data_IF_989894372359
#
_entry.id   IF_989894372359
#
_cell.length_a   1.000
_cell.length_b   1.000
_cell.length_c   1.000
_cell.angle_alpha   90.00
_cell.angle_beta   90.00
_cell.angle_gamma   90.00
#
_symmetry.space_group_name_H-M   'P 1'
#
loop_
_entity.id
_entity.type
_entity.pdbx_description
1 polymer ?
#
# COMPACT_ATOMS: atom_id res chain seq x y z
N UNK A 1 -10.53 0.29 16.84
CA UNK A 1 -11.52 0.81 15.97
C UNK A 1 -12.46 0.10 15.33
N UNK A 2 -13.50 0.11 15.33
CA UNK A 2 -14.69 -0.97 15.16
C UNK A 2 -15.29 -1.51 13.83
N UNK A 3 -14.73 -0.42 12.90
CA UNK A 3 -15.16 -0.57 11.16
C UNK A 3 -14.98 -2.43 10.83
N UNK A 4 -13.04 -2.19 10.96
CA UNK A 4 -12.02 -3.72 10.61
C UNK A 4 -12.37 -4.72 11.23
N UNK A 5 -13.10 -4.40 12.67
CA UNK A 5 -13.58 -6.24 13.08
C UNK A 5 -15.24 -6.45 13.02
N UNK A 6 -15.48 -5.16 12.45
CA UNK A 6 -17.13 -5.67 12.24
C UNK A 6 -17.09 -6.74 10.69
N UNK A 7 -18.47 -6.96 10.75
CA UNK A 7 -18.62 -8.06 9.48
C UNK A 7 -19.10 -7.23 8.29
N UNK A 8 -18.51 -7.55 7.03
CA UNK A 8 -19.35 -6.91 6.29
C UNK A 8 -18.10 -5.88 5.86
N UNK A 9 -17.23 -5.65 5.98
CA UNK A 9 -16.56 -4.11 5.71
C UNK A 9 -15.58 -4.12 4.56
N UNK A 10 -15.32 -5.77 3.95
CA UNK A 10 -15.10 -5.89 2.42
C UNK A 10 -16.12 -5.60 1.72
N UNK A 11 -17.26 -6.27 1.73
CA UNK A 11 -18.40 -6.20 1.16
C UNK A 11 -19.06 -4.66 1.22
N UNK A 12 -19.06 -3.84 2.07
CA UNK A 12 -19.00 -2.61 2.09
C UNK A 12 -18.46 -1.96 1.03
N UNK A 13 -17.43 -2.13 0.84
CA UNK A 13 -16.71 -1.26 0.44
C UNK A 13 -16.56 -1.53 -1.40
N UNK A 14 -17.00 -2.79 -1.17
CA UNK A 14 -16.95 -3.56 -2.73
C UNK A 14 -18.62 -2.73 -3.48
N UNK A 15 -19.37 -2.65 -2.59
CA UNK A 15 -20.79 -2.12 -2.70
C UNK A 15 -20.53 -0.68 -2.70
N UNK A 16 -20.17 0.27 -1.87
CA UNK A 16 -19.73 1.39 -2.44
C UNK A 16 -18.90 2.00 -3.64
N UNK A 17 -17.86 0.97 -3.84
CA UNK A 17 -16.92 1.57 -5.21
C UNK A 17 -17.86 1.41 -6.38
N UNK A 18 -18.64 0.16 -6.37
CA UNK A 18 -19.53 -0.08 -7.86
C UNK A 18 -20.62 0.96 -7.77
N UNK A 19 -21.13 1.36 -6.28
CA UNK A 19 -21.79 2.50 -6.81
C UNK A 19 -21.63 3.78 -7.27
N UNK A 20 -20.48 4.41 -6.89
CA UNK A 20 -19.67 5.22 -7.31
C UNK A 20 -19.07 5.34 -8.28
N UNK A 21 -18.80 3.98 -9.00
CA UNK A 21 -18.15 3.60 -10.64
C UNK A 21 -17.05 4.18 -9.96
N UNK A 22 -16.38 4.02 -9.27
CA UNK A 22 -14.18 4.23 -8.95
C UNK A 22 -14.06 2.80 -8.66
N UNK A 23 -12.52 2.77 -9.49
CA UNK A 23 -12.15 1.76 -9.44
C UNK A 23 -11.34 1.65 -7.73
N UNK A 24 -10.92 0.64 -7.16
CA UNK A 24 -10.97 -0.08 -6.18
C UNK A 24 -9.29 0.55 -5.57
N UNK A 25 -8.57 0.54 -6.87
CA UNK A 25 -7.31 1.40 -6.84
C UNK A 25 -6.94 2.61 -7.17
N UNK A 26 -7.99 3.40 -6.70
CA UNK A 26 -8.57 4.65 -6.74
C UNK A 26 -8.91 5.04 -5.03
N UNK A 27 -8.79 4.22 -4.32
CA UNK A 27 -9.68 4.66 -2.81
C UNK A 27 -7.80 3.82 -1.92
N UNK A 28 -7.78 4.81 -1.00
CA UNK A 28 -6.89 4.42 0.39
C UNK A 28 -7.79 4.08 1.06
N UNK A 29 -7.57 3.04 1.74
CA UNK A 29 -7.89 2.67 3.31
C UNK A 29 -6.93 2.69 4.85
N UNK A 30 -7.51 3.98 5.28
CA UNK A 30 -6.10 4.06 6.29
C UNK A 30 -6.77 3.44 7.56
N UNK A 31 -5.57 2.52 8.29
CA UNK A 31 -6.11 1.55 9.24
C UNK A 31 -4.80 2.28 10.39
N UNK A 32 -5.15 2.32 11.51
CA UNK A 32 -4.32 2.64 12.94
C UNK A 32 -3.63 1.03 12.99
N UNK A 33 -2.41 1.61 14.07
CA UNK A 33 -1.79 0.64 14.51
C UNK A 33 -2.16 -0.56 15.41
N UNK A 34 -2.61 0.62 16.21
CA UNK A 34 -3.81 -0.38 17.48
C UNK A 34 -4.17 -0.96 16.44
N UNK A 35 -5.58 -0.42 15.32
CA UNK A 35 -6.39 -1.28 15.53
C UNK A 35 -6.16 -2.59 14.95
N UNK A 36 -4.87 -2.63 13.90
CA UNK A 36 -4.40 -4.11 13.53
C UNK A 36 -3.68 -4.72 14.25
N UNK A 37 -3.33 -4.42 15.47
CA UNK A 37 -2.38 -5.39 16.49
C UNK A 37 -3.82 -6.02 17.45
N UNK A 38 -4.82 -5.35 17.44
CA UNK A 38 -5.77 -5.67 18.83
C UNK A 38 -6.53 -7.15 18.06
N UNK A 39 -6.73 -7.12 16.85
CA UNK A 39 -7.63 -8.22 16.13
C UNK A 39 -6.33 -9.24 15.13
N UNK A 40 -6.77 -10.45 15.72
CA UNK A 40 -5.63 -11.69 14.52
C UNK A 40 -6.53 -11.79 13.08
N UNK A 41 -7.69 -11.16 13.24
CA UNK A 41 -8.59 -11.08 11.65
C UNK A 41 -8.24 -10.16 11.12
N UNK A 42 -7.42 -9.04 11.35
CA UNK A 42 -7.41 -7.90 10.56
C UNK A 42 -6.00 -8.01 9.05
N UNK A 43 -5.70 -9.06 9.36
CA UNK A 43 -4.97 -9.62 8.34
C UNK A 43 -5.62 -9.85 7.06
N UNK A 44 -6.25 -11.00 7.29
CA UNK A 44 -7.49 -11.52 6.63
C UNK A 44 -8.12 -10.03 5.92
N UNK A 45 -9.00 -9.51 6.60
CA UNK A 45 -9.87 -8.38 6.00
C UNK A 45 -8.75 -7.38 5.07
N UNK A 46 -7.77 -6.88 5.71
CA UNK A 46 -6.78 -6.31 4.98
C UNK A 46 -6.20 -6.84 3.60
N UNK A 47 -6.10 -8.18 3.44
CA UNK A 47 -5.45 -9.01 2.40
C UNK A 47 -6.62 -9.13 1.31
N UNK A 48 -8.05 -9.02 1.65
CA UNK A 48 -9.52 -9.37 1.06
C UNK A 48 -9.36 -7.91 0.08
N UNK A 49 -9.28 -6.93 1.36
CA UNK A 49 -9.50 -5.51 0.35
C UNK A 49 -8.25 -5.25 -0.34
N UNK A 50 -7.34 -5.88 -0.03
CA UNK A 50 -6.14 -5.76 -0.83
C UNK A 50 -6.38 -6.11 -2.23
N UNK A 51 -6.36 -7.55 -1.78
CA UNK A 51 -7.26 -8.21 -3.67
C UNK A 51 -7.87 -7.55 -4.38
N UNK A 52 -8.99 -6.98 -3.57
CA UNK A 52 -9.93 -5.82 -4.38
C UNK A 52 -9.58 -5.16 -5.35
N UNK A 53 -7.98 -4.80 -5.17
CA UNK A 53 -7.52 -3.46 -5.48
C UNK A 53 -7.10 -2.48 -4.88
N UNK A 54 -7.88 -2.12 -3.56
CA UNK A 54 -8.20 -1.00 -2.56
C UNK A 54 -6.58 -0.97 -2.46
N UNK A 55 -5.85 0.08 -2.08
CA UNK A 55 -4.54 0.55 -1.26
C UNK A 55 -4.51 0.94 0.39
N UNK A 56 -3.85 0.15 0.84
CA UNK A 56 -3.68 0.05 2.24
C UNK A 56 -3.00 1.07 3.03
N UNK A 57 -3.33 2.40 3.82
CA UNK A 57 -1.95 2.78 4.55
C UNK A 57 -1.95 2.85 5.80
N UNK A 58 -0.91 2.49 6.51
CA UNK A 58 -0.94 2.15 8.37
C UNK A 58 -0.75 3.82 8.78
N UNK A 59 -1.48 3.82 9.65
CA UNK A 59 -1.66 5.33 10.15
C UNK A 59 -1.19 5.43 11.48
N UNK A 60 -0.78 6.56 11.69
CA UNK A 60 -0.19 7.17 13.54
C UNK A 60 1.52 6.00 13.88
N UNK A 61 2.43 5.76 12.78
CA UNK A 61 3.12 4.87 12.50
C UNK A 61 4.12 5.53 13.58
N UNK A 62 4.50 4.74 14.63
CA UNK A 62 5.76 5.03 15.60
C UNK A 62 5.36 5.76 16.44
N UNK A 63 3.87 5.92 17.05
CA UNK A 63 3.29 6.45 18.18
C UNK A 63 3.07 5.31 19.10
N UNK A 64 3.06 3.85 19.03
CA UNK A 64 2.54 2.41 19.31
C UNK A 64 3.50 1.92 19.43
N UNK A 65 3.01 0.55 19.60
CA UNK A 65 3.62 -0.93 19.48
C UNK A 65 4.31 -0.61 18.28
N UNK A 66 4.89 -0.78 17.47
CA UNK A 66 5.54 -0.81 16.55
C UNK A 66 6.06 -2.29 15.90
N UNK A 67 5.50 -3.42 16.02
CA UNK A 67 6.08 -4.29 15.69
C UNK A 67 6.14 -4.66 14.28
N UNK A 68 7.33 -4.34 13.95
CA UNK A 68 8.05 -4.86 12.87
C UNK A 68 8.02 -6.18 11.86
N UNK A 69 7.43 -7.21 12.81
CA UNK A 69 6.34 -8.51 12.75
C UNK A 69 5.71 -8.96 11.85
N UNK A 70 4.74 -7.26 12.84
CA UNK A 70 3.09 -7.07 11.90
C UNK A 70 3.28 -6.60 10.67
N UNK A 71 4.17 -5.09 10.68
CA UNK A 71 3.93 -5.03 9.61
C UNK A 71 4.72 -5.85 8.14
N UNK A 72 5.33 -7.16 8.30
CA UNK A 72 6.05 -7.94 7.55
C UNK A 72 4.53 -8.61 6.67
N UNK A 73 3.72 -8.95 7.62
CA UNK A 73 2.04 -9.60 7.36
C UNK A 73 0.90 -8.69 6.75
N UNK A 74 1.05 -7.47 7.18
CA UNK A 74 0.15 -6.98 6.41
C UNK A 74 0.32 -5.98 4.98
N UNK A 75 -0.27 -6.02 4.08
CA UNK A 75 -0.57 -6.05 2.42
C UNK A 75 -0.63 -3.70 2.58
N UNK A 76 -0.14 -3.37 3.35
CA UNK A 76 0.15 -2.29 3.21
C UNK A 76 1.04 -1.48 2.30
N UNK A 77 0.50 -0.72 1.32
CA UNK A 77 1.49 0.02 0.31
C UNK A 77 2.42 1.01 1.32
N UNK A 78 1.45 1.72 2.13
CA UNK A 78 1.97 2.80 2.28
C UNK A 78 2.47 3.28 4.50
N UNK A 79 3.47 4.11 4.89
CA UNK A 79 3.23 4.34 6.56
C UNK A 79 3.05 5.44 6.37
N UNK A 80 2.62 6.18 7.42
CA UNK A 80 1.60 7.45 7.87
C UNK A 80 2.67 8.03 9.02
N UNK A 81 3.55 8.97 8.84
CA UNK A 81 4.38 9.35 10.05
C UNK A 81 3.34 10.80 10.84
N UNK A 82 2.57 10.07 11.96
CA UNK A 82 2.19 11.39 12.63
C UNK A 82 3.16 12.54 12.75
N UNK A 83 1.84 13.49 12.98
CA UNK A 83 2.36 14.94 13.12
C UNK A 83 3.12 15.26 14.64
N UNK A 84 3.12 14.57 15.52
CA UNK A 84 3.84 14.57 16.22
C UNK A 84 5.75 14.98 16.03
N UNK A 85 5.64 14.07 15.67
CA UNK A 85 7.18 13.83 15.03
C UNK A 85 7.49 14.96 13.71
N UNK A 86 6.83 15.11 12.68
CA UNK A 86 6.98 16.30 11.62
C UNK A 86 6.77 17.56 12.61
N UNK A 87 6.40 17.56 13.88
CA UNK A 87 6.23 19.19 14.40
C UNK A 87 7.34 19.16 15.01
N UNK A 88 8.64 18.63 15.39
CA UNK A 88 9.75 18.73 15.74
C UNK A 88 10.71 18.68 14.54
N UNK A 89 10.28 18.93 13.48
CA UNK A 89 11.64 18.47 12.29
C UNK A 89 12.66 19.82 12.66
N UNK A 90 14.06 20.12 12.50
CA UNK A 90 14.62 21.21 12.80
C UNK A 90 14.95 21.72 13.90
N UNK A 91 13.86 21.25 14.81
CA UNK A 91 13.76 21.41 16.67
C UNK A 91 14.50 20.36 17.21
N UNK A 92 13.72 19.35 17.22
CA UNK A 92 13.97 17.96 17.74
C UNK A 92 14.69 16.81 17.36
N UNK A 93 16.04 16.75 17.65
CA UNK A 93 16.82 15.93 16.96
C UNK A 93 16.50 14.37 17.20
N UNK A 94 15.69 14.19 18.18
CA UNK A 94 14.82 12.81 18.38
C UNK A 94 14.10 12.59 17.67
N UNK A 95 13.08 13.36 17.15
CA UNK A 95 11.70 13.66 16.08
C UNK A 95 12.36 13.50 14.75
N UNK A 96 13.72 13.76 14.54
CA UNK A 96 14.07 13.60 13.14
C UNK A 96 15.23 12.37 12.63
N UNK A 97 15.27 11.90 13.91
CA UNK A 97 15.94 10.43 14.18
C UNK A 97 14.79 9.34 14.03
N UNK A 98 14.03 9.45 14.30
CA UNK A 98 12.55 8.73 14.34
C UNK A 98 11.95 8.51 13.19
N UNK A 99 11.64 10.13 12.16
CA UNK A 99 11.35 10.18 10.84
C UNK A 99 12.50 9.21 9.99
N UNK A 100 13.58 9.78 10.15
CA UNK A 100 14.74 9.13 9.12
C UNK A 100 14.44 7.53 9.29
N UNK A 101 14.41 7.13 10.64
CA UNK A 101 14.40 5.96 10.77
C UNK A 101 12.79 4.93 9.88
N UNK A 102 12.00 5.84 10.62
CA UNK A 102 10.73 5.30 9.60
C UNK A 102 11.35 5.54 8.10
N UNK A 103 11.88 6.05 7.34
CA UNK A 103 11.73 6.78 5.81
C UNK A 103 12.71 5.09 5.96
N UNK A 104 14.10 4.99 6.28
CA UNK A 104 14.75 3.80 5.86
C UNK A 104 14.15 2.86 5.71
N UNK A 105 13.34 2.38 6.86
CA UNK A 105 12.51 1.23 7.15
C UNK A 105 11.14 0.56 5.87
N UNK A 106 10.74 2.17 5.70
CA UNK A 106 10.05 1.74 4.35
C UNK A 106 10.27 1.77 2.93
N UNK A 107 11.84 2.47 2.99
CA UNK A 107 12.06 2.10 1.77
C UNK A 107 12.79 0.89 1.75
N UNK A 108 13.05 -0.04 2.71
CA UNK A 108 13.83 -1.59 2.47
C UNK A 108 12.99 -2.36 2.79
N UNK A 109 11.36 -1.77 2.72
CA UNK A 109 10.20 -3.10 2.65
C UNK A 109 9.53 -2.41 0.85
N UNK A 110 10.21 -1.69 0.72
CA UNK A 110 9.68 -0.71 -0.48
C UNK A 110 7.90 -0.22 -0.37
N UNK A 111 7.94 0.85 0.96
CA UNK A 111 6.40 1.40 0.93
C UNK A 111 6.73 2.59 0.58
N UNK A 112 5.84 3.35 1.04
CA UNK A 112 5.47 4.96 0.84
C UNK A 112 5.48 5.44 1.79
N UNK A 113 6.51 6.36 2.07
CA UNK A 113 6.26 7.33 3.29
C UNK A 113 5.41 8.69 2.96
N UNK A 114 3.75 8.83 3.78
CA UNK A 114 3.58 9.89 3.80
C UNK A 114 4.00 10.76 5.37
N UNK A 115 4.24 11.92 5.27
CA UNK A 115 4.72 13.00 6.32
C UNK A 115 2.77 13.86 6.89
N UNK A 116 2.64 13.43 7.87
CA UNK A 116 1.14 13.90 8.33
C UNK A 116 1.60 15.65 8.97
N UNK A 117 0.66 16.92 9.32
CA UNK A 117 0.92 17.91 9.58
C UNK A 117 1.94 18.87 9.17
N UNK A 118 2.19 18.66 8.10
CA UNK A 118 3.16 19.83 7.71
C UNK A 118 3.06 21.04 7.45
N UNK A 119 3.10 22.07 8.33
CA UNK A 119 2.83 23.39 8.34
C UNK A 119 3.96 24.32 8.09
N UNK A 120 4.95 24.38 7.79
CA UNK A 120 6.05 25.31 7.51
C UNK A 120 7.01 24.70 6.11
N UNK A 121 7.83 25.72 5.47
CA UNK A 121 8.37 25.50 4.37
C UNK A 121 10.06 24.35 4.84
N UNK A 122 10.14 24.92 6.46
CA UNK A 122 11.23 24.32 6.69
C UNK A 122 10.98 22.90 7.44
N UNK A 123 9.60 22.51 7.84
CA UNK A 123 9.53 20.95 8.15
C UNK A 123 9.39 20.41 6.37
N UNK A 124 9.00 21.08 5.33
CA UNK A 124 8.95 20.04 4.14
C UNK A 124 10.19 20.32 3.92
N UNK A 125 11.12 20.65 3.88
CA UNK A 125 12.19 21.08 3.14
C UNK A 125 13.22 19.43 3.79
N UNK A 126 12.92 19.26 4.98
CA UNK A 126 13.64 18.21 5.93
C UNK A 126 13.26 17.09 5.93
N UNK A 127 11.42 16.72 5.47
CA UNK A 127 10.85 16.18 4.80
C UNK A 127 11.68 15.39 3.41
N UNK A 128 11.90 16.68 2.90
CA UNK A 128 12.23 16.07 1.31
C UNK A 128 14.37 15.79 1.46
N UNK A 129 14.66 16.24 2.54
CA UNK A 129 16.23 16.12 2.57
C UNK A 129 16.31 14.12 3.49
N UNK A 130 15.20 13.62 4.12
CA UNK A 130 14.91 12.73 4.38
C UNK A 130 14.37 11.76 3.25
N UNK A 131 13.88 12.30 2.20
CA UNK A 131 13.41 11.67 1.48
C UNK A 131 12.27 10.62 1.62
N UNK A 132 11.39 11.32 2.01
CA UNK A 132 9.55 10.77 2.07
C UNK A 132 9.12 11.57 0.82
N UNK A 133 8.34 10.61 0.66
CA UNK A 133 7.47 10.39 -1.00
C UNK A 133 6.26 11.60 -0.52
N UNK A 134 5.39 11.75 0.18
CA UNK A 134 4.13 12.64 -0.07
C UNK A 134 4.38 13.03 1.55
N UNK A 135 3.47 14.39 1.29
CA UNK A 135 2.98 15.08 2.21
C UNK A 135 1.57 15.50 2.91
N UNK A 136 1.33 15.85 3.54
CA UNK A 136 -0.15 16.58 4.24
C UNK A 136 0.07 17.21 5.15
N UNK A 137 -0.90 18.67 5.32
CA UNK A 137 -0.97 19.92 6.24
C UNK A 137 -1.45 21.10 5.98
N UNK A 138 -1.78 21.42 6.90
CA UNK A 138 -1.68 22.97 6.40
C UNK A 138 -1.30 23.64 5.71
N UNK A 139 0.00 23.29 5.29
CA UNK A 139 1.10 24.27 4.63
C UNK A 139 0.33 23.99 3.21
N UNK A 140 0.04 23.18 2.56
CA UNK A 140 -1.21 23.34 1.06
C UNK A 140 -2.25 23.82 1.48
N UNK A 141 -3.54 23.13 2.77
CA UNK A 141 -4.78 23.40 2.71
C UNK A 141 -5.31 22.49 3.82
N UNK A 142 -6.00 23.24 4.74
CA UNK A 142 -6.78 22.20 5.79
C UNK A 142 -7.75 21.37 5.57
N UNK A 143 -8.89 20.50 5.92
CA UNK A 143 -9.89 19.76 5.50
C UNK A 143 -10.75 20.60 5.17
N UNK A 144 -11.36 20.60 3.63
CA UNK A 144 -12.16 21.60 3.24
C UNK A 144 -13.32 20.97 2.84
N UNK A 145 -14.70 21.42 3.27
CA UNK A 145 -16.15 20.79 2.52
C UNK A 145 -16.26 20.84 1.11
N UNK A 146 -16.82 19.46 0.72
CA UNK A 146 -16.96 19.04 -1.10
C UNK A 146 -16.96 20.79 -2.09
N UNK A 147 -17.98 21.32 -1.59
CA UNK A 147 -18.05 22.67 -2.32
C UNK A 147 -16.71 23.83 -2.27
N UNK A 148 -15.97 23.44 -1.41
CA UNK A 148 -14.78 24.36 -1.43
C UNK A 148 -13.36 23.20 -2.35
N UNK A 149 -13.27 22.49 -1.80
CA UNK A 149 -12.64 21.14 -2.56
C UNK A 149 -12.58 21.94 -3.80
N UNK A 150 -13.80 21.61 -4.92
CA UNK A 150 -13.89 21.93 -6.30
C UNK A 150 -13.23 23.10 -6.63
N UNK A 151 -13.44 24.04 -6.02
CA UNK A 151 -12.90 25.34 -6.12
C UNK A 151 -11.49 25.46 -5.73
N UNK A 152 -10.71 24.68 -4.76
CA UNK A 152 -9.49 24.29 -4.41
C UNK A 152 -8.47 24.02 -5.44
N UNK A 153 -8.78 22.95 -6.17
CA UNK A 153 -8.69 21.47 -7.24
C UNK A 153 -8.14 22.60 -8.47
N UNK A 154 -9.65 23.28 -8.90
CA UNK A 154 -9.60 23.77 -10.01
C UNK A 154 -8.44 25.67 -10.08
N UNK A 155 -8.47 26.05 -9.31
CA UNK A 155 -7.00 27.01 -8.69
C UNK A 155 -5.91 26.33 -8.42
N UNK A 156 -5.28 25.06 -8.45
CA UNK A 156 -4.12 23.98 -7.65
C UNK A 156 -3.95 23.18 -8.69
N UNK A 157 -4.90 23.29 -10.23
CA UNK A 157 -3.99 21.96 -11.17
C UNK A 157 -2.52 21.75 -11.04
N UNK A 158 -2.37 20.59 -10.70
CA UNK A 158 -0.90 20.43 -10.89
C UNK A 158 0.20 20.66 -12.25
N UNK A 159 0.93 21.42 -11.68
CA UNK A 159 1.87 21.73 -12.93
C UNK A 159 2.99 20.83 -13.02
N UNK A 160 2.44 20.00 -14.28
CA UNK A 160 3.43 18.58 -14.56
C UNK A 160 2.69 17.46 -14.91
N UNK A 161 3.34 16.20 -15.74
CA UNK A 161 2.59 15.07 -15.57
C UNK A 161 2.16 14.57 -14.22
N UNK A 162 1.18 14.22 -13.93
CA UNK A 162 0.38 13.84 -12.87
C UNK A 162 1.44 12.71 -12.36
N UNK A 163 2.45 13.41 -11.37
CA UNK A 163 3.29 12.19 -10.74
C UNK A 163 2.61 11.85 -9.49
N UNK A 164 1.39 10.36 -10.71
CA UNK A 164 1.30 9.32 -9.55
C UNK A 164 2.66 9.08 -8.97
N UNK A 165 2.57 8.55 -7.72
CA UNK A 165 3.32 8.42 -6.67
C UNK A 165 3.97 6.73 -7.44
N UNK A 166 5.27 6.93 -7.91
CA UNK A 166 5.90 5.89 -8.55
C UNK A 166 5.78 4.37 -8.23
N UNK A 167 4.72 4.06 -6.53
CA UNK A 167 4.27 3.27 -5.97
C UNK A 167 3.12 3.16 -5.93
N UNK A 168 2.20 3.63 -6.58
CA UNK A 168 0.95 3.54 -6.56
C UNK A 168 0.34 3.32 -8.13
N UNK A 169 1.09 2.94 -8.97
CA UNK A 169 1.09 2.19 -10.42
C UNK A 169 1.11 1.10 -9.70
N UNK A 170 0.71 0.16 -9.81
CA UNK A 170 0.31 -1.29 -10.06
C UNK A 170 1.46 -1.81 -11.09
N UNK A 171 2.52 -1.95 -10.79
CA UNK A 171 3.34 -2.64 -11.44
C UNK A 171 2.18 -3.06 -12.53
N UNK A 172 2.16 -3.23 -13.84
CA UNK A 172 1.61 -4.01 -14.86
C UNK A 172 1.54 -5.39 -14.15
N UNK A 173 -0.05 -6.06 -13.97
CA UNK A 173 0.48 -7.53 -13.55
C UNK A 173 0.69 -8.13 -14.96
N UNK A 174 1.74 -8.65 -14.86
CA UNK A 174 2.32 -9.77 -15.68
C UNK A 174 1.13 -10.36 -16.33
N UNK A 175 1.31 -10.66 -18.08
CA UNK A 175 -0.22 -10.47 -18.17
C UNK A 175 -0.53 -11.61 -17.85
N UNK A 176 -1.85 -12.05 -17.37
CA UNK A 176 -2.65 -13.15 -17.36
C UNK A 176 -2.03 -14.68 -18.11
N UNK A 177 -1.80 -14.07 -19.71
CA UNK A 177 -1.03 -15.33 -20.48
C UNK A 177 0.38 -15.68 -20.37
N UNK A 178 0.92 -14.83 -20.01
CA UNK A 178 2.70 -14.88 -20.17
C UNK A 178 3.24 -15.81 -18.95
N UNK A 179 2.33 -16.10 -17.76
CA UNK A 179 2.97 -16.67 -17.11
C UNK A 179 2.47 -18.26 -17.37
N UNK A 180 1.64 -18.29 -17.49
CA UNK A 180 0.35 -19.32 -18.51
C UNK A 180 1.18 -19.98 -19.24
N UNK A 181 1.82 -19.55 -20.65
CA UNK A 181 2.59 -20.07 -21.46
C UNK A 181 4.43 -20.76 -20.56
N UNK A 182 4.46 -19.90 -19.82
CA UNK A 182 5.69 -20.18 -19.11
C UNK A 182 5.49 -21.71 -17.87
N UNK A 183 4.97 -21.47 -17.45
CA UNK A 183 4.10 -22.79 -17.04
C UNK A 183 3.66 -23.84 -17.61
N UNK A 184 3.55 -23.75 -18.62
CA UNK A 184 3.08 -24.77 -19.82
C UNK A 184 4.84 -25.21 -20.36
N UNK A 185 5.51 -24.38 -20.59
CA UNK A 185 6.59 -24.74 -21.41
C UNK A 185 7.30 -25.86 -19.79
N UNK A 186 7.68 -24.96 -18.89
CA UNK A 186 8.26 -25.64 -17.94
C UNK A 186 7.95 -26.87 -17.17
N UNK A 187 6.15 -27.08 -17.38
CA UNK A 187 5.58 -28.77 -17.24
C UNK A 187 6.05 -29.57 -18.32
N UNK A 188 5.87 -29.20 -19.94
CA UNK A 188 6.36 -30.17 -20.82
C UNK A 188 7.99 -30.60 -20.72
N UNK A 189 9.25 -29.80 -19.91
CA UNK A 189 10.13 -29.81 -19.90
C UNK A 189 10.06 -30.87 -18.43
N UNK A 190 9.12 -31.55 -17.96
CA UNK A 190 9.42 -32.68 -16.80
C UNK A 190 9.56 -31.80 -15.07
N UNK A 191 9.86 -30.45 -15.31
CA UNK A 191 9.95 -29.82 -14.04
C UNK A 191 8.96 -30.19 -13.48
N UNK A 192 9.01 -30.46 -11.86
CA UNK A 192 8.35 -30.57 -10.92
C UNK A 192 7.28 -29.17 -10.72
N UNK A 193 6.25 -29.71 -10.22
CA UNK A 193 5.55 -27.78 -9.28
C UNK A 193 5.97 -27.36 -8.58
N UNK A 194 6.86 -27.73 -7.93
CA UNK A 194 8.02 -27.14 -7.04
C UNK A 194 9.29 -26.37 -7.68
N UNK A 195 9.43 -26.86 -8.88
CA UNK A 195 10.74 -25.79 -9.36
C UNK A 195 9.90 -25.24 -10.19
N UNK A 196 8.55 -25.70 -10.98
CA UNK A 196 7.95 -24.51 -11.84
C UNK A 196 7.31 -23.25 -10.73
N UNK A 197 7.10 -23.73 -9.83
CA UNK A 197 6.83 -22.28 -8.40
C UNK A 197 8.55 -21.44 -8.30
N UNK A 198 9.14 -21.89 -7.43
CA UNK A 198 10.32 -21.44 -7.80
C UNK A 198 11.25 -20.61 -8.89
N UNK A 199 10.94 -21.21 -10.21
CA UNK A 199 11.77 -20.78 -11.24
C UNK A 199 10.89 -19.13 -11.35
N UNK A 200 9.04 -18.91 -11.52
CA UNK A 200 8.15 -18.01 -11.48
C UNK A 200 8.81 -17.21 -10.07
N UNK A 201 8.86 -17.15 -9.29
CA UNK A 201 9.18 -16.43 -8.21
C UNK A 201 10.63 -15.90 -8.26
N UNK A 202 11.66 -17.06 -8.64
CA UNK A 202 13.33 -15.73 -9.02
C UNK A 202 12.48 -15.07 -9.90
N UNK A 203 11.99 -15.41 -11.32
CA UNK A 203 11.73 -14.53 -12.47
C UNK A 203 11.12 -13.04 -12.04
N UNK A 204 10.77 -12.97 -10.27
CA UNK A 204 9.65 -12.08 -10.28
C UNK A 204 8.03 -12.04 -10.32
N UNK A 205 7.92 -13.17 -11.18
CA UNK A 205 6.07 -13.72 -11.62
C UNK A 205 5.46 -13.31 -10.53
N UNK A 206 4.36 -12.94 -10.63
CA UNK A 206 3.17 -13.14 -9.11
C UNK A 206 1.87 -13.22 -9.58
N UNK A 207 1.01 -14.31 -8.79
CA UNK A 207 -0.46 -14.60 -9.34
C UNK A 207 -1.12 -13.77 -9.39
N UNK A 208 -2.22 -14.01 -10.22
CA UNK A 208 -3.08 -13.30 -10.18
C UNK A 208 -4.12 -12.90 -8.83
N UNK A 209 -3.71 -13.53 -7.72
CA UNK A 209 -4.30 -13.31 -6.57
C UNK A 209 -3.63 -13.84 -4.86
N UNK A 210 -1.79 -13.27 -5.57
CA UNK A 210 -1.11 -13.51 -4.07
C UNK A 210 0.03 -13.23 -5.08
N UNK A 211 0.84 -13.25 -3.74
CA UNK A 211 2.47 -12.36 -3.69
C UNK A 211 3.67 -13.64 -4.28
N UNK A 212 3.18 -14.93 -4.60
CA UNK A 212 4.38 -15.58 -4.74
C UNK A 212 3.58 -17.00 -5.54
N UNK A 213 3.54 -17.54 -6.47
CA UNK A 213 3.42 -18.67 -6.84
C UNK A 213 3.63 -20.15 -5.59
N UNK A 214 3.17 -21.24 -6.07
CA UNK A 214 2.82 -22.19 -4.80
C UNK A 214 2.83 -23.24 -5.92
N UNK A 215 2.95 -24.72 -5.17
CA UNK A 215 2.77 -26.18 -5.68
C UNK A 215 1.08 -25.89 -6.24
N UNK A 216 -0.01 -25.41 -5.10
CA UNK A 216 -1.10 -25.43 -5.45
C UNK A 216 -1.72 -24.41 -6.59
N UNK A 217 -1.03 -23.32 -6.20
CA UNK A 217 -1.33 -22.38 -7.50
C UNK A 217 -1.06 -22.95 -9.05
N UNK A 218 0.06 -23.52 -9.04
CA UNK A 218 0.66 -23.99 -10.38
C UNK A 218 -0.18 -24.89 -10.92
N UNK A 219 -0.33 -26.14 -9.70
CA UNK A 219 -1.25 -27.39 -10.26
C UNK A 219 -2.78 -26.46 -11.02
N UNK A 220 -3.53 -25.62 -10.29
CA UNK A 220 -4.74 -24.86 -10.45
C UNK A 220 -4.60 -24.76 -11.86
N UNK A 221 -3.49 -23.71 -12.66
CA UNK A 221 -3.20 -23.36 -13.91
C UNK A 221 -3.44 -24.59 -14.61
N UNK A 222 -2.37 -25.65 -14.39
CA UNK A 222 -2.15 -26.61 -15.50
C UNK A 222 -3.78 -27.33 -15.24
N UNK A 223 -4.66 -27.23 -14.04
CA UNK A 223 -5.66 -28.30 -14.52
C UNK A 223 -6.63 -27.45 -15.33
N UNK A 224 -6.46 -25.92 -15.34
CA UNK A 224 -7.76 -24.75 -15.92
C UNK A 224 -7.25 -24.95 -17.22
N UNK A 225 -5.91 -25.02 -17.75
CA UNK A 225 -5.55 -25.20 -19.49
C UNK A 225 -5.62 -26.53 -20.03
N UNK A 226 -5.24 -27.61 -19.35
CA UNK A 226 -6.05 -28.94 -19.58
C UNK A 226 -7.35 -29.20 -20.00
N UNK A 227 -8.48 -28.22 -20.09
CA UNK A 227 -9.68 -28.64 -20.28
C UNK A 227 -10.23 -27.90 -21.69
#
# INVERSE_FOLDING_TARGET
PRQLTGPGVVDLVRDVLAAAGVSASRLVLEVTESAVMDDPRAADVLRALHDMGVHLALDDFGTGYSSLTYLKRFPVDALKIDRSFVSGLGRDGDDEAIVASIVSLARSIGKIVVAEGVETLQQLAALQALGVDQAQGFLWSPALPPALLEVWLAEHVPVGPAVVPRALVSRPAVTQGEDEDRILELNAEGASLHTIAAALNAEGRRTAGGPRWTTTTVARVIAALSR
#
